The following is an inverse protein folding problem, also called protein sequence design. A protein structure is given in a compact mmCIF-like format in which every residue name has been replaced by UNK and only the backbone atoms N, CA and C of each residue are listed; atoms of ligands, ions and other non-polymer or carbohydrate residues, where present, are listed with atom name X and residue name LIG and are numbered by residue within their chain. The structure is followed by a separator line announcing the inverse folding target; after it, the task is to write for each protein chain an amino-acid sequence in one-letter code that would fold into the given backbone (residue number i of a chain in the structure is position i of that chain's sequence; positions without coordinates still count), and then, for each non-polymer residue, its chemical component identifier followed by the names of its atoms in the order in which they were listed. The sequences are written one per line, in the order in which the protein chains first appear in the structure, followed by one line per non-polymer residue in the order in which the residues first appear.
data_IF_057456784563
#
_entry.id   IF_057456784563
#
_cell.length_a   1.000
_cell.length_b   1.000
_cell.length_c   1.000
_cell.angle_alpha   90.00
_cell.angle_beta   90.00
_cell.angle_gamma   90.00
#
_symmetry.space_group_name_H-M   'P 1'
#
loop_
_entity.id
_entity.type
_entity.pdbx_description
1 polymer ?
#
# COMPACT_ATOMS: atom_id res chain seq x y z
N UNK A 1 -72.74 -22.78 -10.50
CA UNK A 1 -73.99 -21.91 -9.90
C UNK A 1 -73.94 -21.82 -8.38
N UNK A 2 -73.83 -20.63 -7.93
CA UNK A 2 -74.29 -20.00 -6.72
C UNK A 2 -74.55 -21.25 -5.19
N UNK A 3 -74.07 -20.72 -4.09
CA UNK A 3 -73.66 -19.70 -3.33
C UNK A 3 -73.63 -19.63 -1.69
N UNK A 4 -72.87 -18.90 -1.22
CA UNK A 4 -72.28 -18.67 0.19
C UNK A 4 -72.81 -19.40 1.46
N UNK A 5 -72.62 -19.78 2.34
CA UNK A 5 -71.55 -18.55 3.31
C UNK A 5 -71.88 -18.79 4.66
N UNK A 6 -70.96 -18.87 5.36
CA UNK A 6 -70.94 -18.22 6.97
C UNK A 6 -70.77 -19.63 8.16
N UNK A 7 -70.26 -19.63 9.06
CA UNK A 7 -69.87 -20.23 10.44
C UNK A 7 -68.54 -19.91 11.09
N UNK A 8 -68.89 -18.79 11.94
CA UNK A 8 -67.96 -18.41 13.03
C UNK A 8 -67.64 -19.28 13.92
N UNK A 9 -66.55 -19.79 14.40
CA UNK A 9 -66.69 -20.20 15.66
C UNK A 9 -65.44 -19.42 16.49
N UNK A 10 -65.56 -18.95 17.15
CA UNK A 10 -64.76 -18.13 18.20
C UNK A 10 -64.06 -19.36 19.41
N UNK A 11 -62.68 -19.04 19.34
CA UNK A 11 -61.91 -20.57 20.26
C UNK A 11 -60.83 -19.56 21.25
N UNK A 12 -60.67 -18.79 22.18
CA UNK A 12 -60.30 -18.81 23.34
C UNK A 12 -58.90 -18.79 23.16
N UNK A 13 -57.85 -17.99 23.15
CA UNK A 13 -56.98 -17.44 23.76
C UNK A 13 -56.32 -18.11 25.40
N UNK A 14 -55.46 -18.79 25.02
CA UNK A 14 -54.68 -18.73 26.53
C UNK A 14 -53.11 -18.95 26.09
N UNK A 15 -52.80 -17.74 26.56
CA UNK A 15 -51.10 -17.44 26.69
C UNK A 15 -50.53 -18.10 27.85
N UNK A 16 -49.62 -18.85 27.54
CA UNK A 16 -48.60 -19.21 29.02
C UNK A 16 -47.70 -17.70 28.47
N UNK A 17 -46.82 -17.56 29.51
CA UNK A 17 -46.29 -16.83 30.19
C UNK A 17 -44.43 -17.62 29.48
N UNK A 18 -43.90 -16.63 28.61
CA UNK A 18 -42.71 -17.44 28.05
C UNK A 18 -41.04 -16.57 29.70
N UNK A 19 -40.60 -17.06 30.29
CA UNK A 19 -39.13 -16.81 30.86
C UNK A 19 -38.33 -17.01 29.55
N UNK A 20 -38.12 -15.63 28.66
CA UNK A 20 -37.66 -15.82 27.74
C UNK A 20 -35.52 -15.25 27.92
N UNK A 21 -35.59 -15.08 29.04
CA UNK A 21 -34.09 -14.06 29.31
C UNK A 21 -32.95 -15.44 30.10
N UNK A 22 -33.61 -16.66 30.20
CA UNK A 22 -32.81 -17.80 31.26
C UNK A 22 -32.26 -18.57 29.86
N UNK A 23 -32.96 -19.24 28.99
CA UNK A 23 -32.62 -20.06 27.61
C UNK A 23 -31.23 -19.43 27.06
N UNK A 24 -31.05 -18.06 26.79
CA UNK A 24 -29.74 -17.29 26.00
C UNK A 24 -28.40 -17.45 26.56
N UNK A 25 -28.55 -17.53 28.19
CA UNK A 25 -27.42 -17.77 28.94
C UNK A 25 -26.30 -19.23 28.65
N UNK A 26 -27.41 -19.72 28.82
CA UNK A 26 -26.83 -21.58 29.24
C UNK A 26 -26.25 -22.01 27.30
N UNK A 27 -27.13 -21.48 26.46
CA UNK A 27 -26.82 -21.69 25.25
C UNK A 27 -25.59 -21.46 24.64
N UNK A 28 -25.35 -20.18 25.10
CA UNK A 28 -23.76 -19.41 24.94
C UNK A 28 -22.79 -20.06 25.02
N UNK A 29 -22.96 -20.07 26.38
CA UNK A 29 -21.87 -21.21 27.10
C UNK A 29 -21.52 -22.45 26.97
N UNK A 30 -22.61 -23.25 26.50
CA UNK A 30 -22.32 -24.99 25.69
C UNK A 30 -22.02 -24.34 24.41
N UNK A 31 -21.94 -23.35 23.83
CA UNK A 31 -21.38 -22.93 22.22
C UNK A 31 -19.82 -22.81 22.54
N UNK A 32 -19.58 -22.32 23.59
CA UNK A 32 -17.97 -21.70 23.34
C UNK A 32 -17.38 -22.66 24.09
N UNK A 33 -17.92 -23.84 24.81
CA UNK A 33 -17.39 -24.97 25.16
C UNK A 33 -17.19 -26.20 24.20
N UNK A 34 -17.50 -26.10 22.78
CA UNK A 34 -17.19 -26.63 21.90
C UNK A 34 -15.66 -26.80 21.36
N UNK A 35 -14.97 -27.76 21.50
CA UNK A 35 -13.75 -27.38 20.29
C UNK A 35 -13.10 -27.45 19.11
N UNK A 36 -12.64 -26.28 19.15
CA UNK A 36 -12.48 -25.59 17.87
C UNK A 36 -12.53 -26.22 16.91
N UNK A 37 -13.66 -26.29 15.79
CA UNK A 37 -13.84 -26.79 14.39
C UNK A 37 -12.81 -26.92 13.77
N UNK A 38 -12.40 -28.33 13.24
CA UNK A 38 -10.52 -28.22 12.37
C UNK A 38 -11.05 -27.48 11.29
N UNK A 39 -10.37 -26.47 10.99
CA UNK A 39 -10.33 -25.55 10.02
C UNK A 39 -9.79 -26.19 8.93
N UNK A 40 -8.30 -27.28 9.32
CA UNK A 40 -8.22 -28.13 8.02
C UNK A 40 -9.27 -28.90 6.64
N UNK A 41 -10.59 -28.68 6.83
CA UNK A 41 -11.25 -28.78 5.90
C UNK A 41 -11.74 -27.44 4.90
N UNK A 42 -11.30 -26.62 5.02
CA UNK A 42 -11.69 -25.26 3.92
C UNK A 42 -9.84 -25.01 3.28
N UNK A 43 -9.24 -24.96 1.87
CA UNK A 43 -8.28 -24.81 1.30
C UNK A 43 -7.98 -23.48 1.34
N UNK A 44 -8.63 -22.46 1.84
CA UNK A 44 -8.47 -20.83 1.92
C UNK A 44 -7.52 -20.44 2.98
N UNK A 45 -6.91 -21.30 4.06
CA UNK A 45 -5.96 -20.96 4.71
C UNK A 45 -4.59 -21.68 4.10
N UNK A 46 -3.71 -21.19 3.24
CA UNK A 46 -2.92 -21.65 2.80
C UNK A 46 -1.71 -21.79 4.12
N UNK A 47 -1.63 -23.38 4.31
CA UNK A 47 -0.73 -23.79 5.31
C UNK A 47 0.81 -23.56 5.01
N UNK A 48 1.43 -23.40 5.46
CA UNK A 48 2.86 -22.40 5.16
C UNK A 48 3.79 -23.56 5.14
N UNK A 49 3.25 -25.03 5.22
CA UNK A 49 4.27 -26.05 5.11
C UNK A 49 3.43 -26.65 3.68
N UNK A 50 4.85 -26.86 2.65
CA UNK A 50 4.49 -27.50 1.65
C UNK A 50 5.81 -29.18 2.13
N UNK A 51 5.08 -29.66 2.76
CA UNK A 51 5.83 -31.43 3.08
C UNK A 51 5.77 -32.27 2.48
N UNK A 52 4.14 -32.62 1.51
CA UNK A 52 4.18 -33.42 0.73
C UNK A 52 3.87 -33.88 -0.63
N UNK A 53 3.76 -32.31 -1.39
CA UNK A 53 3.17 -32.67 -2.44
C UNK A 53 3.33 -30.79 -3.12
N UNK A 54 4.27 -30.82 -4.48
CA UNK A 54 4.27 -30.19 -5.07
C UNK A 54 3.36 -29.63 -5.99
N UNK A 55 3.24 -27.94 -6.21
CA UNK A 55 2.50 -27.56 -6.60
C UNK A 55 2.32 -27.83 -8.14
N UNK A 56 0.94 -27.98 -8.96
CA UNK A 56 1.10 -28.53 -10.49
C UNK A 56 1.95 -27.09 -10.99
N UNK A 57 2.57 -27.02 -12.28
CA UNK A 57 3.33 -26.22 -12.88
C UNK A 57 2.16 -25.16 -13.83
N UNK A 58 1.93 -24.29 -13.40
CA UNK A 58 0.92 -23.37 -14.02
C UNK A 58 1.48 -22.45 -14.85
N UNK A 59 1.15 -22.83 -16.17
CA UNK A 59 1.67 -21.74 -17.86
C UNK A 59 0.76 -20.39 -17.45
N UNK A 60 0.21 -20.13 -16.23
CA UNK A 60 0.00 -18.23 -16.05
C UNK A 60 -0.29 -17.78 -14.41
N UNK A 61 -0.05 -16.73 -14.33
CA UNK A 61 -0.24 -15.74 -13.13
C UNK A 61 -1.48 -16.48 -12.11
N UNK A 62 -1.31 -17.20 -11.56
CA UNK A 62 -1.97 -18.13 -10.26
C UNK A 62 -3.08 -16.99 -9.63
N UNK A 63 -2.47 -15.26 -9.94
CA UNK A 63 -3.42 -14.67 -9.13
C UNK A 63 -4.71 -13.82 -9.87
N UNK A 64 -5.53 -13.75 -9.88
CA UNK A 64 -6.43 -12.81 -10.30
C UNK A 64 -6.49 -12.15 -9.33
N UNK A 65 -5.66 -10.60 -8.97
CA UNK A 65 -6.12 -9.82 -7.40
C UNK A 65 -7.16 -9.54 -8.15
N UNK A 66 -8.27 -9.73 -7.52
CA UNK A 66 -9.84 -8.83 -7.87
C UNK A 66 -10.12 -7.95 -6.61
N UNK A 67 -9.67 -6.35 -6.93
CA UNK A 67 -10.02 -6.04 -6.01
C UNK A 67 -11.29 -5.95 -4.97
N UNK A 68 -11.91 -5.77 -4.10
CA UNK A 68 -13.18 -5.48 -3.58
C UNK A 68 -13.54 -4.16 -3.55
N UNK A 69 -14.90 -4.33 -4.19
CA UNK A 69 -15.51 -2.87 -4.47
C UNK A 69 -14.86 -1.47 -3.01
N UNK A 70 -14.62 -1.61 -1.87
CA UNK A 70 -14.40 -1.04 -1.15
C UNK A 70 -13.00 -0.59 -1.24
N UNK A 71 -12.03 -2.08 -1.72
CA UNK A 71 -10.47 -1.68 -1.79
C UNK A 71 -10.21 -0.88 -3.26
N UNK A 72 -10.96 -0.70 -3.88
CA UNK A 72 -11.15 0.18 -4.85
C UNK A 72 -10.89 1.33 -4.72
N UNK A 73 -12.45 1.91 -3.95
CA UNK A 73 -12.57 3.02 -3.54
C UNK A 73 -11.50 3.53 -2.69
N UNK A 74 -10.65 2.92 -1.85
CA UNK A 74 -9.60 3.14 -0.86
C UNK A 74 -8.38 3.27 -1.53
N UNK A 75 -8.04 2.91 -2.47
CA UNK A 75 -7.07 2.99 -3.45
C UNK A 75 -7.61 4.07 -4.60
N UNK A 76 -8.32 5.01 -4.68
CA UNK A 76 -8.69 6.38 -5.48
C UNK A 76 -7.88 7.58 -4.30
N UNK A 77 -6.72 7.62 -5.33
CA UNK A 77 -6.21 9.25 -4.23
C UNK A 77 -7.01 9.98 -4.64
N UNK A 78 -6.66 10.54 -3.15
CA UNK A 78 -7.87 11.77 -2.73
C UNK A 78 -7.16 12.93 -3.68
N UNK A 79 -8.30 13.60 -4.28
CA UNK A 79 -7.95 14.05 -5.64
C UNK A 79 -8.03 15.40 -4.43
N UNK A 80 -6.50 15.75 -4.34
CA UNK A 80 -6.31 17.04 -3.98
C UNK A 80 -6.53 18.16 -5.12
N UNK A 81 -7.68 19.25 -4.63
CA UNK A 81 -8.49 19.68 -5.55
C UNK A 81 -7.25 21.04 -5.47
N UNK A 82 -6.84 20.68 -6.48
CA UNK A 82 -5.69 21.64 -7.68
C UNK A 82 -6.50 23.00 -7.87
N UNK A 83 -8.13 22.92 -7.79
CA UNK A 83 -8.19 24.75 -7.16
C UNK A 83 -8.65 24.43 -5.80
N UNK A 84 -7.65 25.62 -5.41
CA UNK A 84 -8.53 26.43 -4.34
C UNK A 84 -9.32 26.97 -5.27
N UNK A 85 -10.64 26.81 -4.90
CA UNK A 85 -11.93 27.54 -5.50
C UNK A 85 -11.36 28.51 -3.89
N UNK A 86 -11.06 29.32 -4.62
CA UNK A 86 -11.47 30.10 -3.58
C UNK A 86 -12.69 30.81 -3.21
N UNK A 87 -13.36 30.55 -3.02
CA UNK A 87 -15.30 30.99 -2.88
C UNK A 87 -14.89 32.39 -2.53
N UNK A 88 -15.41 33.17 -4.06
CA UNK A 88 -15.46 34.33 -4.21
C UNK A 88 -16.17 35.01 -2.64
N UNK A 89 -16.80 34.17 -1.77
CA UNK A 89 -17.11 34.80 -0.32
C UNK A 89 -16.21 34.33 0.62
N UNK A 90 -15.04 35.17 0.46
CA UNK A 90 -13.69 35.54 1.54
C UNK A 90 -15.11 36.51 2.52
N UNK A 91 -16.47 35.15 3.37
CA UNK A 91 -16.73 36.02 4.38
C UNK A 91 -15.67 36.17 5.26
N UNK A 92 -15.77 37.76 5.99
CA UNK A 92 -15.05 38.05 7.46
C UNK A 92 -15.45 36.89 8.03
N UNK A 93 -14.78 36.72 9.27
CA UNK A 93 -14.59 36.19 10.42
C UNK A 93 -16.16 35.39 10.77
N UNK A 94 -16.23 34.06 10.56
CA UNK A 94 -17.50 33.54 11.17
C UNK A 94 -17.49 33.46 12.72
N UNK A 95 -18.12 34.25 13.11
CA UNK A 95 -18.80 34.62 14.66
C UNK A 95 -18.75 33.48 15.52
N UNK A 96 -17.48 33.55 16.59
CA UNK A 96 -17.37 32.34 17.40
C UNK A 96 -18.53 31.99 17.81
N UNK A 97 -18.62 30.83 17.60
CA UNK A 97 -20.26 30.11 18.61
C UNK A 97 -20.35 30.34 20.06
N UNK A 98 -19.54 31.31 20.19
CA UNK A 98 -19.63 31.44 21.89
C UNK A 98 -18.65 32.42 21.94
N UNK A 99 -18.92 33.62 22.71
CA UNK A 99 -18.43 34.77 23.37
C UNK A 99 -17.27 34.43 23.99
N UNK A 100 -15.83 34.50 23.87
CA UNK A 100 -14.98 34.47 24.02
C UNK A 100 -14.73 35.32 25.78
N UNK A 101 -13.84 34.33 26.73
CA UNK A 101 -13.77 35.17 27.80
C UNK A 101 -12.61 36.87 27.45
N UNK A 102 -12.67 37.61 28.28
CA UNK A 102 -11.83 38.72 28.33
C UNK A 102 -10.29 38.63 28.68
N UNK A 103 -10.49 37.47 29.34
CA UNK A 103 -8.80 36.99 29.58
C UNK A 103 -8.35 36.28 28.17
N UNK A 104 -9.00 35.69 27.78
CA UNK A 104 -8.48 35.29 26.21
C UNK A 104 -8.40 36.48 25.37
N UNK A 105 -9.00 37.47 25.35
CA UNK A 105 -9.15 38.42 24.41
C UNK A 105 -7.65 39.51 24.69
N UNK A 106 -7.18 39.52 25.96
CA UNK A 106 -6.31 40.00 26.17
C UNK A 106 -5.35 39.44 26.60
N UNK A 107 -5.03 38.17 25.80
CA UNK A 107 -3.57 37.45 26.56
C UNK A 107 -3.03 37.81 25.62
N UNK A 108 -1.31 38.16 26.45
CA UNK A 108 -0.41 38.36 25.52
C UNK A 108 0.39 37.32 25.91
N UNK A 109 1.17 36.82 23.99
CA UNK A 109 2.18 35.43 24.55
C UNK A 109 3.38 36.00 25.57
N UNK A 110 3.82 35.27 26.10
CA UNK A 110 5.25 34.80 26.26
C UNK A 110 6.36 35.15 25.81
N UNK A 111 7.39 35.81 26.36
CA UNK A 111 8.34 35.97 25.72
C UNK A 111 9.59 34.68 24.81
N UNK A 112 8.86 33.38 25.92
CA UNK A 112 9.28 32.31 25.13
C UNK A 112 8.29 31.82 24.03
N UNK A 113 7.07 31.87 23.81
CA UNK A 113 6.37 31.58 22.85
C UNK A 113 6.67 32.43 21.42
N UNK A 114 6.78 33.79 21.90
CA UNK A 114 7.37 34.29 20.78
C UNK A 114 8.95 34.36 20.34
N UNK A 115 9.84 33.69 21.08
CA UNK A 115 10.64 32.65 20.62
C UNK A 115 10.96 31.99 19.71
N UNK A 116 10.20 31.10 20.22
CA UNK A 116 9.91 29.12 19.51
C UNK A 116 8.95 29.98 17.97
N UNK A 117 8.35 30.83 18.05
CA UNK A 117 7.39 31.30 16.99
C UNK A 117 8.41 31.76 16.03
N UNK A 118 9.61 31.84 16.36
CA UNK A 118 10.19 32.27 15.15
C UNK A 118 10.98 31.43 14.12
N UNK A 119 10.51 31.15 12.83
CA UNK A 119 11.46 30.12 11.95
C UNK A 119 12.52 30.10 12.15
N UNK A 120 13.31 28.66 12.52
CA UNK A 120 14.19 28.59 12.60
C UNK A 120 15.64 29.00 10.97
N UNK A 121 15.99 29.61 11.50
CA UNK A 121 16.80 30.18 10.60
C UNK A 121 18.10 29.54 10.37
N UNK A 122 17.75 28.28 9.10
CA UNK A 122 19.22 27.55 8.38
C UNK A 122 19.65 28.64 8.28
N UNK A 123 21.73 28.75 8.56
CA UNK A 123 22.32 29.42 7.73
C UNK A 123 21.80 28.99 6.51
N UNK A 124 21.79 29.91 5.24
CA UNK A 124 22.00 29.66 4.08
C UNK A 124 23.22 29.70 3.99
N UNK A 125 24.14 28.21 3.56
CA UNK A 125 25.34 28.31 2.78
C UNK A 125 25.19 29.12 1.50
N UNK A 126 25.22 30.24 1.67
CA UNK A 126 25.20 30.51 0.30
C UNK A 126 25.71 29.50 -1.22
N UNK A 127 25.10 29.64 -1.93
CA UNK A 127 25.63 27.90 -2.48
C UNK A 127 24.80 26.99 -3.17
N UNK A 128 22.84 27.06 -2.60
CA UNK A 128 22.25 26.14 -3.08
C UNK A 128 21.28 26.58 -4.28
N UNK A 129 21.82 27.26 -5.26
CA UNK A 129 21.00 26.81 -6.74
C UNK A 129 21.33 25.51 -7.62
N UNK A 130 19.91 24.91 -8.02
CA UNK A 130 20.18 24.15 -8.85
C UNK A 130 20.80 24.21 -9.67
N UNK A 131 21.85 24.94 -10.30
CA UNK A 131 22.89 24.81 -11.26
C UNK A 131 24.21 24.36 -10.81
N UNK A 132 24.21 23.54 -11.16
CA UNK A 132 26.15 23.22 -10.23
C UNK A 132 26.66 23.30 -11.65
N UNK A 133 27.08 24.41 -12.18
CA UNK A 133 28.63 24.47 -12.93
C UNK A 133 29.49 23.55 -12.27
N UNK A 134 30.71 22.80 -12.79
CA UNK A 134 31.67 21.75 -12.24
C UNK A 134 32.95 23.00 -12.18
N UNK A 135 32.84 23.50 -10.82
CA UNK A 135 33.86 24.55 -10.06
C UNK A 135 35.25 23.69 -10.13
N UNK A 136 36.36 23.92 -10.29
CA UNK A 136 37.61 23.16 -10.63
C UNK A 136 37.90 23.29 -9.19
N UNK A 137 38.13 21.31 -8.50
CA UNK A 137 38.44 21.18 -7.00
C UNK A 137 39.95 21.56 -6.38
N UNK A 138 39.96 22.94 -6.53
CA UNK A 138 40.68 23.68 -5.60
C UNK A 138 40.66 23.11 -4.16
N UNK A 139 41.46 22.21 -4.02
CA UNK A 139 41.50 21.50 -2.38
C UNK A 139 41.87 22.57 -1.41
N UNK A 140 40.78 22.92 -0.70
CA UNK A 140 41.26 23.80 0.32
C UNK A 140 41.89 22.89 1.66
N UNK A 141 43.15 23.18 1.42
CA UNK A 141 44.03 22.02 2.74
C UNK A 141 43.20 22.54 3.89
N UNK A 142 42.06 21.85 4.18
CA UNK A 142 41.15 21.31 5.12
C UNK A 142 41.77 20.86 6.66
N UNK A 143 42.29 21.47 7.37
CA UNK A 143 43.16 20.27 8.62
C UNK A 143 42.47 20.32 9.27
N UNK A 144 42.16 18.41 9.72
CA UNK A 144 40.99 18.43 10.30
C UNK A 144 41.11 18.71 11.92
N UNK A 145 39.82 18.74 12.57
CA UNK A 145 40.11 19.24 14.06
C UNK A 145 40.74 17.79 15.24
N UNK A 146 41.70 18.42 16.03
CA UNK A 146 42.19 17.44 16.78
C UNK A 146 41.16 16.34 17.20
N UNK A 147 40.11 16.55 17.32
CA UNK A 147 39.24 15.75 17.93
C UNK A 147 38.93 14.93 16.85
N UNK A 148 38.64 15.31 15.59
CA UNK A 148 38.87 14.22 14.09
C UNK A 148 40.13 13.22 14.04
N UNK A 149 41.08 14.07 14.68
CA UNK A 149 42.11 13.17 14.16
C UNK A 149 42.72 11.77 15.14
N UNK A 150 42.09 12.42 16.62
CA UNK A 150 41.65 11.70 17.47
C UNK A 150 41.05 10.43 17.24
N UNK A 151 39.65 10.74 16.79
CA UNK A 151 38.79 9.77 16.56
C UNK A 151 39.06 8.92 15.19
N UNK A 152 39.60 9.34 14.16
CA UNK A 152 40.89 8.34 13.04
C UNK A 152 41.86 7.62 13.47
N UNK A 153 41.92 7.93 14.59
CA UNK A 153 43.19 6.84 14.96
C UNK A 153 42.76 5.32 15.57
N UNK A 154 42.76 4.53 15.01
CA UNK A 154 42.23 3.20 15.13
C UNK A 154 42.62 2.71 16.81
N UNK A 155 41.74 1.51 17.19
CA UNK A 155 41.58 1.91 18.10
C UNK A 155 42.53 0.11 18.69
N UNK A 156 42.86 0.28 19.84
CA UNK A 156 44.22 -0.79 20.14
C UNK A 156 43.50 -1.63 20.30
N UNK A 157 43.99 -3.00 19.70
CA UNK A 157 43.70 -4.80 19.85
C UNK A 157 43.38 -4.79 20.98
N UNK A 158 42.40 -5.65 21.76
CA UNK A 158 41.99 -6.63 22.79
C UNK A 158 43.69 -7.01 23.47
N UNK A 159 44.08 -6.84 25.14
CA UNK A 159 45.15 -7.82 25.36
C UNK A 159 45.03 -9.56 25.50
N UNK A 160 43.83 -9.80 24.98
CA UNK A 160 43.22 -11.10 24.74
C UNK A 160 43.83 -11.40 23.35
N UNK A 161 43.50 -10.52 22.27
CA UNK A 161 43.47 -10.57 20.85
C UNK A 161 45.00 -11.44 20.18
N UNK A 162 44.56 -12.65 20.02
CA UNK A 162 45.28 -13.80 19.35
C UNK A 162 45.57 -14.05 17.82
N UNK A 163 44.78 -12.56 16.98
CA UNK A 163 45.20 -12.54 15.70
C UNK A 163 43.96 -13.54 14.92
N UNK A 164 44.33 -13.17 13.83
CA UNK A 164 43.95 -14.55 12.61
C UNK A 164 44.20 -16.00 13.20
N UNK A 165 42.68 -16.68 13.33
CA UNK A 165 42.50 -18.37 13.68
C UNK A 165 42.90 -19.08 12.84
N UNK A 166 44.02 -19.88 12.92
CA UNK A 166 44.49 -20.67 12.07
C UNK A 166 43.46 -21.67 11.43
N UNK A 167 43.07 -21.64 9.68
CA UNK A 167 42.38 -22.25 9.06
C UNK A 167 42.04 -23.37 9.53
N UNK A 168 41.05 -24.01 10.35
CA UNK A 168 40.58 -25.29 10.80
C UNK A 168 40.79 -26.05 9.83
N UNK A 169 40.66 -26.07 8.47
CA UNK A 169 41.38 -27.00 7.38
C UNK A 169 41.62 -26.51 6.06
N UNK A 170 43.16 -26.97 5.74
CA UNK A 170 43.92 -26.27 4.64
C UNK A 170 43.57 -26.21 3.41
N UNK A 171 42.98 -25.17 2.63
CA UNK A 171 42.29 -25.09 1.19
C UNK A 171 43.79 -25.71 0.36
N UNK A 172 42.91 -26.55 -0.64
CA UNK A 172 44.53 -27.12 -1.44
C UNK A 172 44.59 -26.18 -2.23
N UNK A 173 45.98 -25.83 -3.02
CA UNK A 173 46.87 -24.62 -3.99
C UNK A 173 45.70 -24.74 -5.07
N UNK A 174 45.39 -26.61 -5.57
CA UNK A 174 44.36 -26.39 -6.66
C UNK A 174 42.78 -25.61 -6.56
N UNK A 175 42.74 -25.69 -5.63
CA UNK A 175 40.98 -25.32 -4.90
C UNK A 175 41.07 -23.55 -4.71
N UNK A 176 42.22 -23.23 -4.46
CA UNK A 176 42.58 -21.52 -3.75
C UNK A 176 42.89 -20.89 -5.34
N UNK A 177 43.25 -21.75 -6.38
CA UNK A 177 43.82 -21.18 -7.81
C UNK A 177 42.48 -21.83 -8.93
N UNK A 178 42.09 -22.06 -8.42
CA UNK A 178 41.03 -22.49 -9.21
C UNK A 178 40.50 -21.43 -9.59
N UNK A 179 39.84 -21.01 -10.78
CA UNK A 179 39.43 -20.13 -11.91
C UNK A 179 38.28 -20.56 -12.22
N UNK A 180 37.36 -19.69 -12.11
CA UNK A 180 35.80 -20.12 -12.67
C UNK A 180 35.79 -20.16 -14.12
N UNK A 181 34.55 -21.36 -15.00
CA UNK A 181 34.73 -21.69 -16.45
C UNK A 181 33.85 -20.37 -16.80
N UNK A 182 34.21 -20.59 -18.04
CA UNK A 182 33.51 -18.79 -18.78
C UNK A 182 31.90 -18.84 -18.67
N UNK A 183 31.23 -20.53 -18.60
CA UNK A 183 29.97 -20.00 -18.54
C UNK A 183 29.61 -19.47 -17.14
N UNK A 184 29.95 -20.28 -15.90
CA UNK A 184 30.11 -19.77 -14.52
C UNK A 184 30.24 -18.34 -14.30
N UNK A 185 31.08 -17.71 -15.10
CA UNK A 185 30.98 -16.49 -15.16
C UNK A 185 30.02 -15.78 -15.86
N UNK A 186 29.64 -16.32 -17.04
CA UNK A 186 28.17 -15.37 -17.70
C UNK A 186 26.83 -15.74 -16.65
N UNK A 187 26.96 -16.72 -15.99
CA UNK A 187 25.94 -17.06 -14.96
C UNK A 187 25.63 -16.26 -13.98
N UNK A 188 27.15 -16.03 -13.24
CA UNK A 188 27.40 -15.06 -11.97
C UNK A 188 26.64 -14.33 -12.54
N UNK A 189 26.87 -13.29 -13.98
CA UNK A 189 26.15 -12.02 -13.95
C UNK A 189 24.87 -12.16 -13.62
N UNK A 190 24.20 -10.54 -13.08
CA UNK A 190 22.83 -10.75 -12.74
C UNK A 190 21.87 -10.48 -14.19
N UNK A 191 21.07 -11.05 -13.79
CA UNK A 191 20.37 -11.09 -14.61
C UNK A 191 19.37 -10.00 -15.86
N UNK A 192 19.24 -9.15 -16.26
CA UNK A 192 19.01 -8.15 -17.25
C UNK A 192 17.54 -7.90 -16.93
N UNK A 193 16.81 -7.12 -15.95
CA UNK A 193 15.39 -7.09 -15.73
C UNK A 193 15.38 -6.05 -16.60
N UNK A 194 14.42 -6.15 -18.25
CA UNK A 194 13.95 -5.37 -18.84
C UNK A 194 12.63 -4.41 -18.04
N UNK A 195 12.70 -3.01 -18.36
CA UNK A 195 11.32 -2.57 -17.69
C UNK A 195 10.03 -3.24 -18.06
N UNK A 196 9.02 -3.27 -17.48
CA UNK A 196 7.86 -3.93 -17.82
C UNK A 196 6.68 -3.40 -19.34
N UNK A 197 7.45 -2.43 -20.27
CA UNK A 197 7.16 -1.68 -21.06
C UNK A 197 8.56 -1.62 -22.27
N UNK A 198 9.31 -2.19 -22.07
CA UNK A 198 10.92 -2.02 -22.59
C UNK A 198 10.66 -2.47 -23.80
N UNK A 199 10.20 -1.37 -24.96
CA UNK A 199 10.13 -1.92 -26.55
C UNK A 199 8.51 -2.50 -26.99
N UNK A 200 7.41 -1.91 -25.84
CA UNK A 200 6.06 -1.81 -26.25
C UNK A 200 5.83 -0.95 -26.42
N UNK A 201 5.26 -0.57 -27.88
CA UNK A 201 4.91 0.37 -29.04
C UNK A 201 2.82 0.46 -28.77
N UNK A 202 2.31 1.36 -28.23
CA UNK A 202 1.04 1.44 -27.82
C UNK A 202 -0.17 1.34 -28.82
N UNK A 203 0.51 1.40 -30.07
CA UNK A 203 -0.13 1.50 -31.30
C UNK A 203 0.37 0.40 -31.98
N UNK A 204 0.93 -0.41 -31.62
CA UNK A 204 0.61 -1.83 -32.22
C UNK A 204 -0.34 -2.41 -32.37
N UNK A 205 -1.38 -2.75 -32.90
CA UNK A 205 -2.37 -3.31 -33.45
C UNK A 205 -2.22 -4.94 -33.62
N UNK A 206 -2.58 -5.96 -33.02
CA UNK A 206 -2.09 -7.45 -33.11
C UNK A 206 -2.86 -7.66 -34.31
N UNK A 207 -2.02 -8.70 -35.03
CA UNK A 207 -2.96 -9.58 -36.48
C UNK A 207 -3.50 -9.53 -36.12
N UNK A 208 -4.37 -10.46 -34.87
CA UNK A 208 -5.75 -10.91 -34.91
C UNK A 208 -6.93 -9.36 -34.67
N UNK A 209 -6.32 -8.42 -34.13
CA UNK A 209 -7.66 -7.45 -33.59
C UNK A 209 -7.56 -6.86 -35.11
N UNK A 210 -6.12 -6.56 -36.00
CA UNK A 210 -7.07 -6.27 -37.56
C UNK A 210 -7.92 -7.16 -38.35
N UNK A 211 -7.60 -8.62 -38.54
CA UNK A 211 -8.30 -9.34 -39.26
C UNK A 211 -9.67 -9.81 -38.42
N UNK A 212 -10.14 -9.40 -37.01
CA UNK A 212 -11.23 -9.20 -36.69
C UNK A 212 -12.46 -8.54 -37.17
N UNK A 213 -13.14 -9.20 -38.14
CA UNK A 213 -14.50 -8.34 -38.15
C UNK A 213 -15.76 -8.02 -37.24
N UNK A 214 -16.23 -6.85 -36.97
CA UNK A 214 -17.42 -6.40 -36.10
C UNK A 214 -18.25 -7.96 -36.12
N UNK A 215 -19.28 -8.11 -35.44
CA UNK A 215 -20.40 -8.82 -35.06
C UNK A 215 -21.65 -8.06 -35.96
N UNK A 216 -22.33 -8.66 -36.24
CA UNK A 216 -23.44 -8.28 -36.93
C UNK A 216 -24.08 -6.98 -36.35
N UNK A 217 -24.39 -7.11 -35.07
CA UNK A 217 -25.36 -6.46 -33.95
C UNK A 217 -24.45 -4.88 -33.64
N UNK A 218 -22.97 -5.14 -33.78
CA UNK A 218 -22.22 -4.12 -33.83
C UNK A 218 -21.89 -2.88 -35.07
N UNK A 219 -22.20 -3.89 -36.27
CA UNK A 219 -22.38 -2.84 -37.29
C UNK A 219 -23.63 -2.07 -37.45
N UNK A 220 -24.82 -2.94 -36.61
CA UNK A 220 -26.20 -2.22 -36.68
C UNK A 220 -26.57 -0.72 -36.03
N UNK A 221 -25.64 -0.99 -34.42
CA UNK A 221 -25.59 -0.19 -33.68
C UNK A 221 -24.60 0.87 -34.10
N UNK A 222 -23.49 0.91 -34.39
CA UNK A 222 -22.65 1.72 -35.70
C UNK A 222 -23.67 2.55 -36.53
N UNK A 223 -24.48 2.76 -37.11
CA UNK A 223 -25.67 2.98 -37.72
C UNK A 223 -26.28 4.40 -36.80
N UNK A 224 -25.96 5.63 -37.51
CA UNK A 224 -26.79 6.81 -36.83
C UNK A 224 -28.01 6.85 -36.20
N UNK A 225 -28.49 6.89 -34.78
CA UNK A 225 -29.74 7.04 -34.52
C UNK A 225 -30.83 7.27 -35.63
N UNK A 226 -31.90 6.92 -35.90
CA UNK A 226 -32.99 8.08 -36.66
C UNK A 226 -33.88 9.10 -35.58
N UNK A 227 -32.84 10.26 -35.99
CA UNK A 227 -33.50 11.62 -35.28
C UNK A 227 -35.11 11.67 -35.62
N UNK A 228 -35.65 11.98 -34.07
CA UNK A 228 -37.23 12.14 -34.83
C UNK A 228 -37.64 13.28 -35.42
N UNK A 229 -37.32 13.21 -37.01
CA UNK A 229 -37.76 14.32 -37.91
C UNK A 229 -39.27 14.72 -37.26
N UNK A 230 -39.74 15.65 -37.13
CA UNK A 230 -41.29 16.01 -37.54
C UNK A 230 -41.07 16.04 -38.93
N UNK A 231 -42.16 15.75 -39.43
CA UNK A 231 -42.66 16.13 -40.50
C UNK A 231 -43.34 17.39 -40.70
N UNK A 232 -42.50 18.16 -41.46
CA UNK A 232 -43.28 19.39 -41.62
C UNK A 232 -44.83 18.92 -42.89
#
# INVERSE_FOLDING_TARGET
MFVKDKGIVMNILCFPLQPASTIFMATFTKKLAQPKPNRLRYPDRRSVYWLDQMPPESTGSITKIELTPRWSELCRNKTFYSQVTISPEWAPERPLLSPLNRGTQTAVPTSRICQLAQPKRRPVLEGCSPKSKPLPLTHIPYKASAHIELMATPKHDHPKFEGQRSVCWPVSRAARNCSASHRLLELCGPKKRKALFEGYDPNIVSRAARSASPSPRIQQLCLPLPRKCASN
#
